data_IF_234136675385
#
_entry.id   IF_234136675385
#
_cell.length_a   1.000
_cell.length_b   1.000
_cell.length_c   1.000
_cell.angle_alpha   90.00
_cell.angle_beta   90.00
_cell.angle_gamma   90.00
#
_symmetry.space_group_name_H-M   'P 1'
#
loop_
_entity.id
_entity.type
_entity.pdbx_description
1 polymer ?
#
# COMPACT_ATOMS: atom_id res chain seq x y z
N UNK A 1 5.02 -37.58 7.56
CA UNK A 1 5.75 -36.36 7.05
C UNK A 1 5.14 -35.04 7.24
N UNK A 2 4.87 -34.61 8.85
CA UNK A 2 3.89 -33.39 8.35
C UNK A 2 4.23 -32.20 7.56
N UNK A 3 3.69 -31.97 6.60
CA UNK A 3 3.99 -30.93 5.89
C UNK A 3 3.82 -29.60 7.04
N UNK A 4 5.09 -28.86 7.34
CA UNK A 4 5.35 -27.72 7.76
C UNK A 4 4.43 -26.67 7.10
N UNK A 5 3.03 -25.92 7.63
CA UNK A 5 2.50 -25.37 7.20
C UNK A 5 2.71 -23.60 6.71
N UNK A 6 3.71 -23.00 5.90
CA UNK A 6 4.42 -22.02 6.12
C UNK A 6 2.94 -20.81 5.95
N UNK A 7 2.97 -20.39 7.26
CA UNK A 7 1.62 -19.54 7.56
C UNK A 7 2.07 -18.24 7.02
N UNK A 8 2.62 -17.79 5.65
CA UNK A 8 2.98 -16.32 4.73
C UNK A 8 1.64 -15.50 5.20
N UNK A 9 1.97 -14.23 5.82
CA UNK A 9 1.17 -12.94 6.29
C UNK A 9 1.92 -11.83 5.66
N UNK A 10 0.63 -11.05 5.60
CA UNK A 10 0.70 -9.57 4.57
C UNK A 10 0.31 -9.28 5.66
N UNK A 11 1.05 -7.67 5.77
CA UNK A 11 0.05 -6.91 6.21
C UNK A 11 0.42 -5.57 6.07
N UNK A 12 -0.80 -4.40 6.11
CA UNK A 12 -0.64 -3.47 5.00
C UNK A 12 -1.11 -2.19 6.13
N UNK A 13 -0.62 -1.37 6.75
CA UNK A 13 -1.51 -0.65 7.38
C UNK A 13 -1.26 1.01 6.43
N UNK A 14 -2.52 1.28 6.59
CA UNK A 14 -2.44 2.68 5.58
C UNK A 14 -3.27 3.64 7.08
N UNK A 15 -1.70 4.51 7.17
CA UNK A 15 -1.68 5.83 8.04
C UNK A 15 -2.19 6.81 7.16
N UNK A 16 -2.19 7.95 7.75
CA UNK A 16 -3.05 9.28 7.24
C UNK A 16 -1.75 9.79 6.32
N UNK A 17 -0.43 9.85 6.34
CA UNK A 17 0.78 10.30 5.86
C UNK A 17 1.71 8.99 4.40
N UNK A 18 1.41 7.68 4.77
CA UNK A 18 2.31 6.88 4.44
C UNK A 18 0.99 5.30 4.74
N UNK A 19 1.93 4.53 4.36
CA UNK A 19 1.57 3.14 4.10
C UNK A 19 2.37 2.05 4.26
N UNK A 20 2.57 1.21 4.99
CA UNK A 20 3.04 0.40 5.32
C UNK A 20 2.72 -1.04 4.61
N UNK A 21 3.28 -2.18 4.01
CA UNK A 21 3.60 -3.39 3.44
C UNK A 21 4.56 -3.95 4.61
N UNK A 22 4.14 -5.11 5.24
CA UNK A 22 5.37 -6.22 5.58
C UNK A 22 4.68 -7.55 5.46
N UNK A 23 5.77 -8.31 4.72
CA UNK A 23 5.42 -9.97 4.37
C UNK A 23 6.58 -10.40 5.46
N UNK A 24 5.84 -11.55 6.08
CA UNK A 24 6.90 -12.40 6.94
C UNK A 24 6.13 -13.69 6.58
N UNK A 25 6.57 -15.00 7.58
CA UNK A 25 6.32 -15.91 8.13
C UNK A 25 6.49 -16.52 9.28
N UNK A 26 6.37 -17.45 9.69
CA UNK A 26 7.24 -17.82 11.03
C UNK A 26 7.73 -17.16 12.66
N UNK A 27 6.81 -15.90 12.79
CA UNK A 27 7.32 -14.81 13.44
C UNK A 27 8.56 -13.86 13.16
N UNK A 28 8.95 -14.11 11.31
CA UNK A 28 10.06 -13.70 10.73
C UNK A 28 9.37 -12.48 9.91
N UNK A 29 9.86 -11.29 9.47
CA UNK A 29 9.26 -10.23 8.73
C UNK A 29 10.64 -10.44 7.64
N UNK A 30 9.71 -10.81 6.35
CA UNK A 30 10.67 -11.18 4.85
C UNK A 30 10.99 -10.10 4.01
N UNK A 31 9.91 -9.19 4.20
CA UNK A 31 10.00 -7.86 3.44
C UNK A 31 9.27 -7.17 4.33
N UNK A 32 9.90 -5.47 4.19
CA UNK A 32 9.07 -4.36 4.76
C UNK A 32 9.44 -3.11 3.67
N UNK A 33 8.49 -2.41 3.35
CA UNK A 33 8.24 -1.08 2.70
C UNK A 33 7.61 -0.14 3.06
N UNK A 34 7.55 1.33 3.33
CA UNK A 34 6.73 2.28 3.28
C UNK A 34 6.85 2.96 2.08
N UNK A 35 5.57 3.59 1.71
CA UNK A 35 5.20 4.01 0.45
C UNK A 35 4.78 5.38 0.83
N UNK A 36 5.07 6.84 0.94
CA UNK A 36 4.66 8.00 1.13
C UNK A 36 3.40 8.44 0.42
N UNK A 37 2.42 7.48 0.50
CA UNK A 37 1.11 7.74 0.41
C UNK A 37 0.24 7.16 1.45
N UNK A 38 -0.95 7.96 2.08
CA UNK A 38 -1.51 7.93 3.08
C UNK A 38 -3.50 8.45 2.92
N UNK A 39 -4.19 8.25 3.70
CA UNK A 39 -5.66 8.96 3.22
C UNK A 39 -5.67 10.25 3.52
N UNK A 40 -4.81 10.98 4.33
CA UNK A 40 -4.60 12.43 4.56
C UNK A 40 -3.88 13.17 2.85
N UNK A 41 -2.84 12.48 2.73
CA UNK A 41 -1.72 12.69 1.39
C UNK A 41 -2.33 12.64 0.34
N UNK A 42 -3.20 11.45 -0.36
CA UNK A 42 -4.30 11.23 -1.08
C UNK A 42 -5.29 12.18 -1.36
N UNK A 43 -6.28 12.59 0.09
CA UNK A 43 -7.08 13.19 -0.04
C UNK A 43 -6.84 14.49 -0.27
N UNK A 44 -5.65 15.30 0.28
CA UNK A 44 -5.21 16.31 -0.55
C UNK A 44 -4.87 16.86 -1.38
N UNK A 45 -4.02 15.79 -2.23
CA UNK A 45 -3.72 15.80 -3.34
C UNK A 45 -4.41 15.70 -4.92
N UNK A 46 -5.76 14.58 -4.65
CA UNK A 46 -6.73 13.96 -5.67
C UNK A 46 -8.17 14.57 -5.38
N UNK A 47 -8.56 14.32 -4.00
CA UNK A 47 -9.99 15.14 -3.81
C UNK A 47 -9.66 16.53 -4.06
N UNK A 48 -10.01 17.21 -5.29
CA UNK A 48 -9.91 18.36 -5.62
C UNK A 48 -11.67 19.52 -5.39
N UNK A 49 -12.32 18.60 -5.82
CA UNK A 49 -13.97 19.02 -5.62
C UNK A 49 -14.24 18.31 -4.17
N UNK A 50 -15.49 18.97 -3.72
CA UNK A 50 -16.19 18.83 -2.67
C UNK A 50 -16.33 17.31 -2.95
N UNK A 51 -17.04 16.73 -3.67
CA UNK A 51 -17.20 15.20 -3.87
C UNK A 51 -16.51 14.93 -5.05
N UNK A 52 -15.75 13.74 -4.79
CA UNK A 52 -14.31 12.87 -5.60
C UNK A 52 -15.45 12.84 -7.14
N UNK A 53 -14.62 12.74 -8.11
CA UNK A 53 -15.01 13.01 -9.65
C UNK A 53 -14.01 11.23 -9.97
N UNK A 54 -15.02 10.95 -10.35
CA UNK A 54 -14.49 9.46 -11.30
C UNK A 54 -12.86 10.13 -11.98
N UNK A 55 -12.75 11.06 -12.35
CA UNK A 55 -11.04 11.41 -13.16
C UNK A 55 -10.09 11.50 -12.60
N UNK A 56 -10.71 12.04 -10.60
CA UNK A 56 -9.79 12.25 -9.43
C UNK A 56 -9.56 11.10 -9.56
N UNK A 57 -10.52 9.95 -9.16
CA UNK A 57 -9.98 8.64 -8.44
C UNK A 57 -10.00 7.84 -9.46
N UNK A 58 -9.53 8.21 -11.05
CA UNK A 58 -8.37 7.32 -11.78
C UNK A 58 -7.46 7.75 -11.77
N UNK A 59 -7.20 9.33 -11.40
CA UNK A 59 -5.81 9.73 -10.94
C UNK A 59 -5.30 9.17 -10.04
N UNK A 60 -6.05 9.03 -8.79
CA UNK A 60 -5.04 8.85 -7.51
C UNK A 60 -4.99 6.93 -7.74
N UNK A 61 -5.69 6.18 -8.43
CA UNK A 61 -5.14 5.09 -9.06
C UNK A 61 -4.66 4.58 -9.66
N UNK A 62 -3.78 5.70 -10.53
CA UNK A 62 -2.59 5.57 -11.46
C UNK A 62 -1.71 6.05 -10.74
N UNK A 63 -1.89 6.88 -9.66
CA UNK A 63 -0.37 7.15 -8.73
C UNK A 63 -0.07 5.92 -8.04
N UNK A 64 -1.05 5.10 -7.13
CA UNK A 64 -0.72 4.13 -6.23
C UNK A 64 -0.15 3.36 -6.93
N UNK A 65 -1.21 2.64 -7.97
CA UNK A 65 -0.49 1.65 -8.75
C UNK A 65 1.33 2.00 -9.20
N UNK A 66 1.62 2.87 -9.64
CA UNK A 66 3.01 3.63 -9.96
C UNK A 66 3.68 3.75 -8.75
N UNK A 67 3.15 4.20 -7.31
CA UNK A 67 4.10 3.74 -6.30
C UNK A 67 4.74 2.55 -6.10
N UNK A 68 3.28 1.35 -5.65
CA UNK A 68 3.58 0.48 -5.50
C UNK A 68 4.46 -0.07 -6.73
N UNK A 69 4.41 -0.47 -7.61
CA UNK A 69 4.96 -1.26 -9.26
C UNK A 69 6.46 -0.77 -8.88
N UNK A 70 6.87 0.72 -8.84
CA UNK A 70 8.08 0.94 -8.65
C UNK A 70 8.64 0.73 -7.46
N UNK A 71 8.17 0.56 -5.96
CA UNK A 71 8.35 0.60 -5.00
C UNK A 71 9.11 -1.25 -4.84
N UNK A 72 8.38 -2.06 -5.90
CA UNK A 72 8.82 -3.52 -5.90
C UNK A 72 9.62 -3.69 -7.27
N UNK A 73 9.88 -3.25 -7.44
CA UNK A 73 11.14 -3.44 -8.70
C UNK A 73 12.43 -3.63 -7.90
N UNK A 74 13.30 -4.35 -7.29
CA UNK A 74 13.87 -5.24 -7.16
C UNK A 74 15.21 -6.44 -7.63
#
# INVERSE_FOLDING_TARGET
>A
MPSIQQNNTLVIDIGGGSTKIVYGANNTIEYQQTFPTGTVVTKEKFQLTKKISTSEVVALQKKVKHLITKGFQY
#
